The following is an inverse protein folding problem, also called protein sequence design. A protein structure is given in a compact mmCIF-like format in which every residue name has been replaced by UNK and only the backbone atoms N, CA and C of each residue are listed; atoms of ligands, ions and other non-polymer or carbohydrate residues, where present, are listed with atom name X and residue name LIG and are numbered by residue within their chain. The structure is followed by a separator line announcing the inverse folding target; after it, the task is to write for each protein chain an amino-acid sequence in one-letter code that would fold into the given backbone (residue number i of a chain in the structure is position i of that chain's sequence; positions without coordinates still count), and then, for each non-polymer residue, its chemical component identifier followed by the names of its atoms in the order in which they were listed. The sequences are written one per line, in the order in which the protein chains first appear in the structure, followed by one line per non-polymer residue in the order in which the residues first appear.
data_IF_229689548940
#
_entry.id   IF_229689548940
#
_cell.length_a   1.000
_cell.length_b   1.000
_cell.length_c   1.000
_cell.angle_alpha   90.00
_cell.angle_beta   90.00
_cell.angle_gamma   90.00
#
_symmetry.space_group_name_H-M   'P 1'
#
loop_
_entity.id
_entity.type
_entity.pdbx_description
1 polymer ?
#
# COMPACT_ATOMS: atom_id res chain seq x y z
N UNK A 1 -5.65 -2.51 12.62
CA UNK A 1 -6.78 -2.89 12.31
C UNK A 1 -8.18 -2.31 12.40
N UNK A 2 -8.37 -1.54 11.96
CA UNK A 2 -10.02 -0.89 11.99
C UNK A 2 -10.85 -1.25 11.76
N UNK A 3 -11.86 -2.01 12.19
CA UNK A 3 -12.78 -2.51 11.26
C UNK A 3 -14.71 -2.09 11.38
N UNK A 4 -15.20 -1.90 10.45
CA UNK A 4 -16.14 -1.02 10.30
C UNK A 4 -17.44 -1.48 9.78
N UNK A 5 -18.80 -1.58 10.39
CA UNK A 5 -19.68 -2.18 10.22
C UNK A 5 -20.94 -2.24 9.28
N UNK A 6 -20.56 -0.68 8.49
CA UNK A 6 -21.14 0.65 7.92
C UNK A 6 -19.99 1.44 6.58
N UNK A 7 -20.56 1.19 5.50
CA UNK A 7 -19.46 2.17 4.70
C UNK A 7 -19.47 3.40 4.88
N UNK A 8 -20.62 3.91 5.25
CA UNK A 8 -20.65 5.63 5.66
C UNK A 8 -19.92 6.23 6.61
N UNK A 9 -19.33 4.87 7.91
CA UNK A 9 -18.48 5.11 9.15
C UNK A 9 -17.15 5.01 8.51
N UNK A 10 -16.78 3.69 7.65
CA UNK A 10 -15.80 3.76 7.44
C UNK A 10 -15.09 4.89 6.34
N UNK A 11 -15.80 5.21 5.82
CA UNK A 11 -15.60 6.77 4.45
C UNK A 11 -15.00 7.86 5.34
N UNK A 12 -16.04 7.79 6.15
CA UNK A 12 -16.05 9.34 7.07
C UNK A 12 -14.62 9.27 8.09
N UNK A 13 -14.52 8.00 8.76
CA UNK A 13 -12.93 7.91 9.48
C UNK A 13 -12.22 7.90 8.54
N UNK A 14 -11.67 7.13 7.37
CA UNK A 14 -11.13 7.74 5.99
C UNK A 14 -10.29 8.78 5.98
N UNK A 15 -11.61 9.49 5.54
CA UNK A 15 -11.43 10.76 5.46
C UNK A 15 -10.70 11.69 6.56
N UNK A 16 -11.14 11.72 7.54
CA UNK A 16 -10.39 11.96 8.91
C UNK A 16 -9.31 12.00 8.91
N UNK A 17 -8.91 10.67 9.05
CA UNK A 17 -7.60 10.17 9.26
C UNK A 17 -6.46 10.71 8.24
N UNK A 18 -7.19 10.54 7.04
CA UNK A 18 -6.47 11.02 5.90
C UNK A 18 -5.98 12.77 5.57
N UNK A 19 -6.83 13.25 6.42
CA UNK A 19 -7.00 14.62 6.40
C UNK A 19 -5.70 14.75 7.77
N UNK A 20 -5.90 13.71 8.81
CA UNK A 20 -5.23 14.02 9.74
C UNK A 20 -3.50 13.89 9.76
N UNK A 21 -3.05 13.37 8.61
CA UNK A 21 -1.89 12.46 8.61
C UNK A 21 -1.43 13.21 6.92
N UNK A 22 -2.08 14.06 6.55
CA UNK A 22 -2.13 14.72 4.90
C UNK A 22 -0.75 14.31 4.54
N UNK A 23 0.60 14.83 5.23
CA UNK A 23 1.89 15.43 4.41
C UNK A 23 2.88 13.91 4.40
N UNK A 24 1.90 12.76 5.17
CA UNK A 24 2.87 11.54 5.63
C UNK A 24 2.34 10.57 5.27
N UNK A 25 1.09 10.74 4.59
CA UNK A 25 -0.26 10.03 3.90
C UNK A 25 0.34 8.93 3.04
N UNK A 26 0.54 7.68 2.90
CA UNK A 26 0.31 6.16 2.19
C UNK A 26 -0.78 5.97 2.14
N UNK A 27 -0.95 5.90 1.29
CA UNK A 27 -2.54 5.18 0.87
C UNK A 27 -2.79 4.00 -0.35
N UNK A 28 -3.00 2.74 0.15
CA UNK A 28 -3.40 1.80 -0.47
C UNK A 28 -5.11 1.64 -0.28
N UNK A 29 -5.11 2.27 -1.79
CA UNK A 29 -7.06 2.15 -2.50
C UNK A 29 -7.11 2.41 -3.88
N UNK A 30 -8.04 1.02 -4.43
CA UNK A 30 -8.84 1.33 -5.56
C UNK A 30 -9.04 2.64 -6.12
N UNK A 31 -9.11 3.52 -5.70
CA UNK A 31 -9.65 4.82 -5.41
C UNK A 31 -8.18 6.12 -5.64
N UNK A 32 -7.04 5.40 -5.72
CA UNK A 32 -5.82 5.78 -5.80
C UNK A 32 -5.03 4.88 -6.60
N UNK A 33 -5.18 4.94 -8.36
CA UNK A 33 -4.47 4.19 -8.46
C UNK A 33 -3.41 4.22 -9.21
N UNK A 34 -2.63 3.20 -9.65
CA UNK A 34 -0.65 4.03 -10.36
C UNK A 34 -1.56 4.39 -11.75
N UNK A 35 -0.26 5.43 -11.74
CA UNK A 35 -0.41 6.49 -13.19
C UNK A 35 -0.44 5.15 -13.92
N UNK A 36 -1.15 5.15 -15.38
CA UNK A 36 -1.17 3.91 -16.32
C UNK A 36 -0.36 4.26 -17.30
N UNK A 37 -0.25 5.68 -17.38
CA UNK A 37 1.05 5.57 -18.49
C UNK A 37 2.87 5.94 -18.33
N UNK A 38 2.80 5.70 -16.97
CA UNK A 38 4.00 5.20 -16.66
C UNK A 38 4.12 3.80 -15.96
N UNK A 39 5.41 3.21 -16.31
CA UNK A 39 5.78 1.79 -15.84
C UNK A 39 5.77 2.26 -14.08
N UNK A 40 5.85 0.65 -13.20
CA UNK A 40 6.07 0.27 -11.81
C UNK A 40 7.32 1.26 -11.47
N UNK A 41 8.34 1.27 -12.10
CA UNK A 41 9.57 2.32 -11.58
C UNK A 41 9.40 3.33 -11.70
N UNK A 42 8.60 4.01 -12.52
CA UNK A 42 8.53 5.04 -12.74
C UNK A 42 7.17 5.65 -11.61
N UNK A 43 6.21 4.93 -11.21
CA UNK A 43 4.99 5.14 -10.60
C UNK A 43 5.44 5.16 -9.28
N UNK A 44 6.40 4.23 -9.01
CA UNK A 44 7.51 4.48 -7.45
C UNK A 44 8.42 5.57 -7.10
N UNK A 45 9.00 5.37 -8.29
CA UNK A 45 10.10 6.73 -8.04
C UNK A 45 9.63 8.13 -8.21
N UNK A 46 8.43 8.22 -8.57
CA UNK A 46 8.02 9.50 -8.36
C UNK A 46 7.43 10.42 -7.42
N UNK A 47 7.64 9.52 -6.50
CA UNK A 47 7.30 9.75 -4.98
C UNK A 47 8.37 10.04 -4.57
N UNK A 48 9.15 9.47 -4.51
CA UNK A 48 10.79 10.22 -3.55
C UNK A 48 11.16 11.34 -4.64
N UNK A 49 11.10 11.74 -6.21
CA UNK A 49 11.70 12.60 -7.06
C UNK A 49 10.86 13.71 -6.50
N UNK A 50 9.51 13.68 -5.80
CA UNK A 50 8.48 14.66 -5.86
C UNK A 50 8.25 15.02 -4.26
N UNK A 51 8.71 14.38 -3.54
CA UNK A 51 8.40 14.52 -1.88
C UNK A 51 9.98 14.97 -1.13
N UNK A 52 11.40 14.27 -2.05
CA UNK A 52 12.46 14.78 -1.27
C UNK A 52 13.37 15.50 -2.27
N UNK A 53 12.90 15.70 -3.86
CA UNK A 53 13.88 16.02 -4.96
C UNK A 53 14.53 15.13 -5.10
N UNK A 54 14.91 13.61 -4.87
CA UNK A 54 15.78 12.99 -5.32
C UNK A 54 16.19 12.41 -6.83
N UNK A 55 17.68 12.53 -7.13
CA UNK A 55 17.13 12.35 -8.57
C UNK A 55 16.98 11.21 -8.67
N UNK A 56 16.22 11.20 -10.67
CA UNK A 56 15.46 10.45 -10.88
C UNK A 56 16.38 9.01 -10.92
N UNK A 57 17.99 8.98 -11.29
CA UNK A 57 18.38 7.61 -11.38
C UNK A 57 18.46 6.67 -9.79
N UNK A 58 18.89 7.91 -8.76
CA UNK A 58 19.08 7.73 -6.92
C UNK A 58 17.34 7.10 -6.96
N UNK A 59 16.33 7.84 -7.80
CA UNK A 59 14.87 7.15 -6.90
C UNK A 59 14.49 6.28 -7.81
N UNK A 60 15.13 5.54 -8.73
CA UNK A 60 14.97 4.40 -9.37
C UNK A 60 15.76 3.13 -8.83
N UNK A 61 16.97 3.57 -8.37
CA UNK A 61 17.87 2.86 -7.67
C UNK A 61 17.18 1.90 -6.48
N UNK A 62 16.72 3.43 -6.07
CA UNK A 62 15.99 2.79 -4.16
C UNK A 62 14.60 2.16 -4.26
N UNK A 63 13.73 2.46 -5.71
CA UNK A 63 12.99 1.35 -6.02
C UNK A 63 13.14 0.03 -6.36
N UNK A 64 14.15 -0.10 -7.08
CA UNK A 64 14.52 -1.49 -7.58
C UNK A 64 14.99 -2.33 -5.90
N UNK A 65 15.86 -1.76 -5.10
CA UNK A 65 16.01 -2.35 -4.09
C UNK A 65 14.45 -2.82 -3.38
N UNK A 66 13.46 -1.57 -3.23
CA UNK A 66 12.47 -2.11 -2.75
C UNK A 66 11.55 -3.86 -3.66
N UNK A 67 11.27 -3.45 -4.62
CA UNK A 67 10.91 -4.69 -5.93
C UNK A 67 11.50 -5.66 -5.65
N UNK A 68 12.88 -5.94 -5.12
CA UNK A 68 13.87 -7.01 -5.23
C UNK A 68 13.39 -7.70 -3.86
N UNK A 69 13.25 -6.42 -2.86
CA UNK A 69 12.51 -6.96 -1.05
C UNK A 69 11.13 -7.88 -1.48
N UNK A 70 10.95 -7.15 -2.28
CA UNK A 70 8.96 -8.15 -2.33
C UNK A 70 9.60 -9.70 -3.86
N UNK A 71 10.67 -9.69 -4.64
CA UNK A 71 11.03 -10.45 -5.27
C UNK A 71 10.08 -10.41 -6.56
N UNK A 72 9.93 -8.67 -7.17
CA UNK A 72 9.21 -8.48 -7.86
C UNK A 72 10.08 -7.72 -9.21
N UNK A 73 11.25 -7.86 -8.79
CA UNK A 73 11.90 -7.00 -10.00
C UNK A 73 11.75 -7.20 -11.63
N UNK A 74 11.17 -8.42 -11.76
CA UNK A 74 10.33 -8.34 -12.95
C UNK A 74 9.26 -7.57 -13.52
N UNK A 75 8.74 -6.74 -12.58
CA UNK A 75 7.54 -5.97 -12.91
C UNK A 75 7.74 -4.55 -12.96
N UNK A 76 8.92 -4.32 -12.94
CA UNK A 76 9.31 -2.88 -12.80
C UNK A 76 8.90 -2.22 -14.03
N UNK A 77 9.11 -2.55 -15.45
CA UNK A 77 8.97 -1.99 -16.47
C UNK A 77 7.12 -2.34 -17.01
N UNK A 78 6.62 -2.98 -16.42
CA UNK A 78 5.92 -3.27 -16.46
C UNK A 78 4.44 -1.96 -16.36
N UNK A 79 3.63 -1.95 -17.52
CA UNK A 79 2.42 -0.88 -16.94
C UNK A 79 1.07 -1.56 -15.98
N UNK A 80 0.49 -0.29 -15.08
CA UNK A 80 -0.75 -1.13 -14.71
C UNK A 80 -1.35 -2.36 -15.07
N UNK A 81 -1.93 -2.13 -16.12
CA UNK A 81 -2.69 -2.77 -16.89
C UNK A 81 -2.26 -4.51 -17.37
N UNK A 82 -0.96 -4.15 -17.26
CA UNK A 82 -0.14 -5.92 -17.35
C UNK A 82 0.40 -6.28 -15.89
N UNK A 83 -0.25 -5.88 -14.66
CA UNK A 83 -0.26 -6.77 -13.26
C UNK A 83 -1.49 -7.62 -13.18
N UNK A 84 -1.00 -8.46 -12.48
CA UNK A 84 -2.02 -9.21 -11.70
C UNK A 84 -2.97 -8.38 -9.90
N UNK A 85 -3.39 -8.91 -9.81
CA UNK A 85 -4.23 -8.29 -8.78
C UNK A 85 -3.03 -7.83 -7.69
N UNK A 86 -1.90 -9.44 -6.98
CA UNK A 86 -1.16 -9.26 -5.90
C UNK A 86 0.03 -8.72 -6.19
N UNK A 87 0.48 -8.63 -7.66
CA UNK A 87 1.59 -7.45 -8.29
C UNK A 87 1.38 -5.98 -7.87
N UNK A 88 -0.16 -5.62 -8.28
CA UNK A 88 -0.56 -4.33 -8.19
C UNK A 88 -0.65 -3.81 -6.75
N UNK A 89 -1.35 -4.95 -5.29
CA UNK A 89 -1.35 -4.30 -4.41
C UNK A 89 0.15 -4.22 -3.86
N UNK A 90 1.12 -5.28 -4.20
CA UNK A 90 2.77 -4.52 -3.88
C UNK A 90 2.89 -3.51 -4.13
N UNK A 91 3.06 -3.12 -5.53
CA UNK A 91 3.44 -1.72 -5.99
C UNK A 91 2.83 -0.78 -5.34
N UNK A 92 1.17 -0.69 -5.28
CA UNK A 92 0.87 0.41 -4.13
C UNK A 92 0.88 0.48 -2.74
N UNK A 93 1.58 -0.61 -2.20
CA UNK A 93 1.96 -1.30 -0.96
C UNK A 93 3.90 -0.38 -0.37
N UNK A 94 4.43 -0.64 -1.95
CA UNK A 94 5.66 0.12 -1.99
C UNK A 94 5.72 1.49 -2.00
N UNK A 95 4.68 1.65 -2.59
CA UNK A 95 4.21 3.57 -3.24
C UNK A 95 3.91 3.92 -2.07
N UNK A 96 2.78 3.66 -0.71
CA UNK A 96 2.79 4.03 0.28
C UNK A 96 3.69 4.11 1.17
N UNK A 97 4.80 3.23 1.33
CA UNK A 97 6.12 3.31 2.59
C UNK A 97 7.16 4.10 1.79
N UNK A 98 6.94 4.58 0.47
CA UNK A 98 7.86 5.74 -0.18
C UNK A 98 7.66 6.95 0.58
N UNK A 99 6.61 7.08 0.79
CA UNK A 99 6.40 8.55 1.44
C UNK A 99 6.95 8.38 2.71
N UNK A 100 7.77 9.60 2.85
CA UNK A 100 8.76 10.36 4.30
C UNK A 100 7.96 10.21 5.65
N UNK A 101 8.54 8.90 6.89
CA UNK A 101 7.81 8.80 7.68
C UNK A 101 6.67 8.35 7.78
N UNK A 102 6.03 7.56 6.77
CA UNK A 102 4.49 7.21 6.42
C UNK A 102 3.94 6.57 7.44
N UNK A 103 2.74 7.20 7.53
CA UNK A 103 1.38 6.65 8.16
C UNK A 103 1.00 5.88 6.95
N UNK A 104 0.63 4.81 6.77
CA UNK A 104 0.40 3.68 5.52
C UNK A 104 -0.86 3.46 6.01
N UNK A 105 -2.34 3.75 5.55
CA UNK A 105 -3.35 3.58 5.49
C UNK A 105 -3.58 2.25 4.65
N UNK A 106 -4.23 1.11 4.78
CA UNK A 106 -4.57 0.67 3.83
C UNK A 106 -6.05 0.25 3.29
N UNK A 107 -6.78 0.71 2.60
CA UNK A 107 -8.53 0.80 2.47
C UNK A 107 -8.48 -0.53 1.60
N UNK A 108 -9.68 -1.37 2.41
CA UNK A 108 -10.49 -2.62 2.18
C UNK A 108 -9.71 -3.45 0.70
N UNK A 109 -8.27 -3.70 1.13
CA UNK A 109 -7.35 -4.72 0.32
C UNK A 109 -8.02 -5.66 -0.56
N UNK A 110 -8.97 -5.89 -0.11
CA UNK A 110 -9.82 -7.23 -1.11
C UNK A 110 -10.20 -6.95 -2.07
N UNK A 111 -10.69 -5.38 -1.94
CA UNK A 111 -11.28 -4.53 -3.70
C UNK A 111 -10.15 -4.53 -4.24
N UNK A 112 -8.48 -4.82 -4.22
CA UNK A 112 -7.72 -4.63 -4.81
C UNK A 112 -7.34 -6.03 -5.45
N UNK A 113 -7.27 -6.73 -5.02
CA UNK A 113 -6.94 -8.74 -4.59
C UNK A 113 -8.02 -9.56 -4.19
N UNK A 114 -9.38 -9.89 -4.98
CA UNK A 114 -10.42 -9.97 -4.73
C UNK A 114 -10.88 -11.37 -4.34
N UNK A 115 -9.77 -11.93 -5.57
CA UNK A 115 -9.67 -13.99 -5.69
C UNK A 115 -8.55 -14.30 -4.88
N UNK A 116 -7.91 -13.80 -3.44
CA UNK A 116 -6.88 -13.99 -2.87
C UNK A 116 -7.63 -15.09 -2.09
N UNK A 117 -6.98 -16.13 -2.24
CA UNK A 117 -7.64 -17.90 -1.21
C UNK A 117 -6.48 -17.82 -0.20
N UNK A 118 -5.17 -16.59 -0.37
CA UNK A 118 -4.35 -17.53 1.03
C UNK A 118 -4.18 -16.67 1.71
N UNK A 119 -4.38 -16.63 2.90
CA UNK A 119 -4.81 -15.92 4.40
C UNK A 119 -3.15 -15.14 4.36
N UNK A 120 -1.95 -15.80 4.08
CA UNK A 120 -0.89 -15.30 4.61
C UNK A 120 -0.15 -14.33 3.74
N UNK A 121 -0.49 -13.55 2.53
CA UNK A 121 -0.48 -13.08 1.65
C UNK A 121 -0.13 -11.41 2.05
N UNK A 122 -1.56 -11.16 3.06
CA UNK A 122 -0.82 -9.34 3.73
C UNK A 122 -0.03 -9.91 4.58
N UNK A 123 0.13 -10.95 5.68
CA UNK A 123 1.06 -11.15 6.11
C UNK A 123 2.37 -10.97 5.63
N UNK A 124 2.70 -11.43 4.78
CA UNK A 124 4.42 -11.87 4.55
C UNK A 124 4.38 -10.55 3.28
N UNK A 125 3.44 -10.18 2.16
CA UNK A 125 3.95 -8.64 2.37
C UNK A 125 4.31 -7.33 3.41
N UNK A 126 3.39 -7.05 4.58
CA UNK A 126 3.48 -6.41 5.11
C UNK A 126 5.08 -6.58 6.11
N UNK A 127 5.29 -7.51 6.34
CA UNK A 127 6.33 -8.14 7.25
C UNK A 127 7.68 -7.94 6.46
N UNK A 128 7.78 -7.82 4.79
CA UNK A 128 8.79 -7.34 4.09
C UNK A 128 8.88 -5.59 4.08
N UNK A 129 7.72 -5.09 4.60
CA UNK A 129 7.96 -3.24 4.97
C UNK A 129 7.53 -2.35 6.08
N UNK A 130 7.69 -3.00 7.36
CA UNK A 130 7.20 -3.29 8.59
C UNK A 130 8.08 -2.30 9.14
N UNK A 131 9.37 -1.96 8.87
CA UNK A 131 10.36 -0.89 9.12
C UNK A 131 10.52 -0.01 8.41
N UNK A 132 9.76 0.10 7.68
CA UNK A 132 9.45 1.27 6.82
C UNK A 132 8.51 2.69 6.56
N UNK A 133 7.52 2.24 7.77
CA UNK A 133 6.79 3.38 8.20
C UNK A 133 6.30 3.55 9.37
N UNK A 134 5.73 4.97 10.06
CA UNK A 134 5.61 4.80 11.69
C UNK A 134 4.30 4.15 12.26
N UNK A 135 3.48 4.13 11.01
CA UNK A 135 2.52 3.01 11.30
C UNK A 135 1.48 3.02 10.59
N UNK A 136 0.91 1.86 10.32
CA UNK A 136 0.28 0.81 9.73
C UNK A 136 -1.48 0.85 9.71
N UNK A 137 -2.21 1.09 9.38
CA UNK A 137 -3.48 0.80 9.68
C UNK A 137 -4.80 0.04 8.60
N UNK A 138 -4.88 -0.81 9.02
CA UNK A 138 -5.88 -1.10 7.85
C UNK A 138 -7.46 -1.28 8.39
N UNK A 139 -7.81 -0.20 7.18
CA UNK A 139 -9.46 -0.52 6.81
C UNK A 139 -10.54 -1.17 6.61
N UNK A 140 -11.07 -1.88 7.06
CA UNK A 140 -11.94 -3.44 6.56
C UNK A 140 -13.67 -3.60 7.47
N UNK A 141 -14.39 -4.37 6.70
CA UNK A 141 -15.53 -5.03 7.07
C UNK A 141 -14.91 -6.05 8.30
N UNK A 142 -15.82 -6.31 9.30
CA UNK A 142 -15.89 -7.59 9.98
C UNK A 142 -15.97 -8.48 9.95
N UNK A 143 -16.48 -9.19 8.35
CA UNK A 143 -16.48 -10.36 7.61
C UNK A 143 -15.62 -10.40 6.87
N UNK A 144 -14.33 -9.53 6.62
CA UNK A 144 -12.88 -9.60 6.28
C UNK A 144 -12.00 -10.34 7.36
N UNK A 145 -12.15 -10.38 8.87
CA UNK A 145 -11.28 -10.28 9.70
C UNK A 145 -10.28 -11.47 9.63
N UNK A 146 -10.89 -12.84 9.36
CA UNK A 146 -10.48 -14.24 8.94
C UNK A 146 -9.21 -14.06 7.96
N UNK A 147 -9.31 -13.02 7.30
CA UNK A 147 -8.12 -12.81 6.16
C UNK A 147 -6.97 -12.18 6.59
N UNK A 148 -7.28 -11.29 7.80
CA UNK A 148 -6.29 -10.54 8.11
C UNK A 148 -5.67 -11.67 9.84
N UNK A 149 -5.60 -12.67 10.21
CA UNK A 149 -5.10 -13.22 11.23
C UNK A 149 -3.39 -12.97 10.82
N UNK A 150 -2.90 -12.92 12.25
CA UNK A 150 -1.70 -12.81 11.90
C UNK A 150 -1.03 -11.64 11.66
N UNK A 151 -1.77 -10.66 10.93
CA UNK A 151 -0.73 -9.44 10.73
C UNK A 151 -0.02 -8.15 11.65
N UNK A 152 1.31 -7.53 11.17
CA UNK A 152 2.05 -6.82 12.18
C UNK A 152 1.40 -5.99 12.11
N UNK A 153 0.09 -4.98 12.36
CA UNK A 153 -0.60 -3.71 12.76
C UNK A 153 -0.84 -3.18 13.79
N UNK A 154 -1.23 -2.48 14.38
CA UNK A 154 -1.73 -2.05 15.76
C UNK A 154 -3.17 -2.41 15.21
N UNK A 155 -4.01 -3.55 16.26
CA UNK A 155 -5.25 -3.66 16.71
C UNK A 155 -6.03 -2.92 17.73
N UNK A 156 -6.60 -2.06 16.96
CA UNK A 156 -7.81 -1.53 17.24
C UNK A 156 -9.00 -1.81 17.30
N UNK A 157 -10.17 -2.64 17.98
CA UNK A 157 -11.38 -2.89 17.92
C UNK A 157 -12.01 -1.30 18.54
N UNK A 158 -12.95 -1.26 17.47
CA UNK A 158 -13.95 0.36 17.70
C UNK A 158 -15.33 -0.23 17.96
#
# INVERSE_FOLDING_TARGET
MKLFPREEILERTLAVTSAEHRDRLGLVAMDVPLISNLDILGNLALIKQFRENLPKREAEALVLSYLQRFDMERIAYRRNPNLSAEERFCAMLIRAVLVPEAFVVIDRPLKIVPDLQENRFFHDMLTKVEDLWSSCVIFDYPWNRERYEDIPVDIDEL
#
